data_IF_869687104246
#
_entry.id   IF_869687104246
#
_cell.length_a   1.000
_cell.length_b   1.000
_cell.length_c   1.000
_cell.angle_alpha   90.00
_cell.angle_beta   90.00
_cell.angle_gamma   90.00
#
_symmetry.space_group_name_H-M   'P 1'
#
loop_
_entity.id
_entity.type
_entity.pdbx_description
1 polymer ?
#
# COMPACT_ATOMS: atom_id res chain seq x y z
N UNK A 1 -33.36 4.27 15.68
CA UNK A 1 -31.91 3.88 15.57
C UNK A 1 -32.27 2.72 16.01
N UNK A 2 -31.74 1.60 14.84
CA UNK A 2 -31.56 0.22 15.39
C UNK A 2 -30.77 -0.03 16.41
N UNK A 3 -30.72 -0.95 16.98
CA UNK A 3 -30.22 -1.19 18.72
C UNK A 3 -28.70 -1.58 17.87
N UNK A 4 -27.74 -1.12 18.43
CA UNK A 4 -26.50 -1.77 18.21
C UNK A 4 -25.76 -3.22 18.11
N UNK A 5 -25.57 -3.89 17.41
CA UNK A 5 -25.16 -5.19 17.19
C UNK A 5 -24.05 -5.73 18.05
N UNK A 6 -23.21 -5.08 18.19
CA UNK A 6 -21.93 -5.13 19.34
C UNK A 6 -21.72 -4.29 20.34
N UNK A 7 -21.54 -4.03 21.71
CA UNK A 7 -20.96 -3.48 22.26
C UNK A 7 -19.59 -2.74 22.73
N UNK A 8 -19.47 -1.68 23.05
CA UNK A 8 -18.34 -1.17 23.22
C UNK A 8 -17.16 -1.63 23.49
N UNK A 9 -17.14 -2.53 24.36
CA UNK A 9 -16.51 -3.45 24.95
C UNK A 9 -15.81 -4.29 23.97
N UNK A 10 -16.65 -5.10 23.32
CA UNK A 10 -16.05 -6.00 21.90
C UNK A 10 -15.64 -5.05 20.72
N UNK A 11 -16.03 -3.88 20.51
CA UNK A 11 -15.17 -3.44 19.03
C UNK A 11 -13.59 -2.35 20.22
N UNK A 12 -13.62 -2.44 21.40
CA UNK A 12 -12.61 -2.21 21.90
C UNK A 12 -10.98 -3.12 21.70
N UNK A 13 -11.72 -4.22 22.01
CA UNK A 13 -11.19 -5.60 22.29
C UNK A 13 -10.74 -6.18 20.73
N UNK A 14 -11.76 -5.88 19.55
CA UNK A 14 -11.26 -5.98 18.48
C UNK A 14 -10.14 -5.54 17.37
N UNK A 15 -10.07 -4.02 18.42
CA UNK A 15 -9.48 -3.06 18.21
C UNK A 15 -7.97 -3.53 18.56
N UNK A 16 -7.69 -3.90 19.65
CA UNK A 16 -6.55 -4.12 20.76
C UNK A 16 -6.16 -5.27 19.86
N UNK A 17 -7.08 -6.70 19.42
CA UNK A 17 -6.34 -7.96 18.63
C UNK A 17 -6.01 -7.30 17.54
N UNK A 18 -6.56 -6.62 17.05
CA UNK A 18 -5.77 -6.01 15.57
C UNK A 18 -4.55 -5.54 15.44
N UNK A 19 -4.10 -4.32 16.58
CA UNK A 19 -3.13 -3.93 16.71
C UNK A 19 -1.49 -4.64 17.44
N UNK A 20 -2.35 -6.14 18.38
CA UNK A 20 -0.94 -7.20 18.03
C UNK A 20 -1.34 -8.18 16.96
N UNK A 21 -1.86 -8.10 15.80
CA UNK A 21 -1.39 -8.56 14.92
C UNK A 21 -2.28 -9.98 14.22
N UNK A 22 -3.70 -9.85 15.21
CA UNK A 22 -4.64 -10.93 14.56
C UNK A 22 -5.19 -10.45 13.11
N UNK A 23 -5.88 -11.37 12.31
CA UNK A 23 -6.41 -11.36 11.64
C UNK A 23 -7.43 -11.07 11.55
N UNK A 24 -8.66 -10.30 10.63
CA UNK A 24 -10.23 -10.29 10.80
C UNK A 24 -11.13 -11.56 11.03
N UNK A 25 -10.57 -12.35 10.18
CA UNK A 25 -11.13 -13.59 10.75
C UNK A 25 -10.78 -14.20 11.63
N UNK A 26 -9.68 -13.91 12.69
CA UNK A 26 -9.35 -14.95 13.64
C UNK A 26 -9.84 -14.19 14.45
N UNK A 27 -10.29 -12.63 14.74
CA UNK A 27 -10.99 -11.94 15.74
C UNK A 27 -12.39 -11.99 15.87
N UNK A 28 -13.30 -12.22 14.35
CA UNK A 28 -14.42 -12.92 14.00
C UNK A 28 -14.67 -13.78 14.78
N UNK A 29 -14.22 -15.02 14.58
CA UNK A 29 -14.47 -16.46 15.59
C UNK A 29 -14.33 -16.16 16.65
N UNK A 30 -12.86 -14.91 17.54
CA UNK A 30 -12.89 -15.03 18.97
C UNK A 30 -14.08 -14.39 19.37
N UNK A 31 -14.39 -13.13 18.73
CA UNK A 31 -15.61 -12.36 19.48
C UNK A 31 -17.03 -12.72 18.66
N UNK A 32 -17.20 -13.70 18.38
CA UNK A 32 -18.34 -13.73 17.50
C UNK A 32 -19.39 -12.93 16.26
N UNK A 33 -18.08 -12.39 16.01
CA UNK A 33 -18.35 -10.87 15.17
C UNK A 33 -18.52 -11.48 13.74
N UNK A 34 -19.20 -10.77 12.27
CA UNK A 34 -18.84 -10.97 11.06
C UNK A 34 -17.24 -10.43 10.78
N UNK A 35 -16.79 -11.13 10.03
CA UNK A 35 -15.55 -10.54 9.33
C UNK A 35 -15.82 -8.98 9.05
N UNK A 36 -16.80 -8.86 8.30
CA UNK A 36 -17.25 -7.41 7.85
C UNK A 36 -17.52 -6.60 9.02
N UNK A 37 -18.12 -6.97 9.83
CA UNK A 37 -17.98 -6.15 10.93
C UNK A 37 -16.59 -5.36 11.57
N UNK A 38 -15.79 -6.32 12.12
CA UNK A 38 -14.17 -6.20 12.25
C UNK A 38 -13.51 -5.61 12.00
N UNK A 39 -13.63 -5.71 10.21
CA UNK A 39 -12.83 -5.01 9.25
C UNK A 39 -13.06 -3.71 9.38
N UNK A 40 -14.60 -2.95 9.77
CA UNK A 40 -15.02 -1.95 9.00
C UNK A 40 -15.10 -1.14 10.37
N UNK A 41 -14.80 -1.93 12.04
CA UNK A 41 -14.86 -0.87 13.12
C UNK A 41 -13.12 -0.74 13.36
N UNK A 42 -12.56 -1.90 13.12
CA UNK A 42 -11.04 -1.34 13.58
C UNK A 42 -10.70 -0.50 12.05
N UNK A 43 -11.19 -0.53 11.08
CA UNK A 43 -11.43 0.56 9.73
C UNK A 43 -11.20 2.26 10.62
N UNK A 44 -12.52 2.42 11.47
CA UNK A 44 -12.87 3.37 11.12
C UNK A 44 -12.31 4.06 12.83
N UNK A 45 -11.68 3.09 13.80
CA UNK A 45 -11.08 2.88 15.36
C UNK A 45 -9.70 3.29 14.48
N UNK A 46 -9.28 3.20 13.39
CA UNK A 46 -7.81 3.12 12.97
C UNK A 46 -6.34 2.15 13.48
N UNK A 47 -7.19 0.99 13.77
CA UNK A 47 -6.46 -0.26 14.36
C UNK A 47 -5.63 -1.21 13.75
N UNK A 48 -4.49 -0.64 13.22
CA UNK A 48 -3.16 -1.35 12.08
C UNK A 48 -2.82 -2.63 12.75
N UNK A 49 -3.08 -3.24 11.54
CA UNK A 49 -2.32 -4.41 12.30
C UNK A 49 -0.48 -4.50 11.98
N UNK A 50 0.48 -5.17 13.23
CA UNK A 50 1.89 -4.85 12.55
C UNK A 50 2.30 -5.84 11.41
N UNK A 51 1.30 -6.76 10.97
CA UNK A 51 1.51 -7.69 10.14
C UNK A 51 1.23 -7.23 8.48
N UNK A 52 0.26 -5.99 8.39
CA UNK A 52 0.31 -5.37 7.07
C UNK A 52 1.72 -4.16 6.77
N UNK A 53 2.84 -3.90 7.82
CA UNK A 53 3.64 -3.00 7.66
C UNK A 53 4.40 -3.74 6.38
N UNK A 54 4.78 -3.01 5.45
CA UNK A 54 5.30 -3.20 4.18
C UNK A 54 4.92 -4.12 2.87
N UNK A 55 3.72 -4.89 3.20
CA UNK A 55 2.90 -5.16 1.93
C UNK A 55 2.58 -4.41 1.16
N UNK A 56 3.09 -3.99 0.50
CA UNK A 56 2.88 -2.97 -0.62
C UNK A 56 2.09 -4.06 -1.61
N UNK A 57 0.98 -3.68 -2.20
CA UNK A 57 0.42 -4.80 -3.91
C UNK A 57 1.74 -4.27 -4.24
N UNK A 58 2.07 -5.33 -5.21
CA UNK A 58 3.03 -5.57 -6.27
C UNK A 58 2.33 -5.41 -7.35
N UNK A 59 2.61 -4.47 -8.32
CA UNK A 59 1.89 -4.26 -9.50
C UNK A 59 2.01 -5.14 -10.65
N UNK A 60 0.99 -5.13 -10.63
CA UNK A 60 1.09 -6.73 -11.51
C UNK A 60 0.94 -6.52 -13.09
N UNK A 61 1.16 -5.03 -13.33
CA UNK A 61 1.18 -4.93 -14.96
C UNK A 61 2.18 -5.25 -15.86
N UNK A 62 2.65 -4.93 -16.74
CA UNK A 62 3.84 -5.24 -17.42
C UNK A 62 4.84 -4.41 -17.44
N UNK A 63 6.25 -4.45 -17.62
CA UNK A 63 7.27 -3.43 -16.92
C UNK A 63 7.56 -2.31 -17.88
N UNK A 64 7.04 -1.99 -19.09
CA UNK A 64 6.95 -1.59 -20.10
C UNK A 64 5.59 -0.63 -20.47
N UNK A 65 4.98 0.15 -20.23
CA UNK A 65 3.66 0.61 -20.84
C UNK A 65 3.70 1.94 -21.83
N UNK A 66 2.54 2.14 -22.84
CA UNK A 66 2.78 3.59 -23.40
C UNK A 66 1.89 4.71 -23.19
N UNK A 67 2.28 5.43 -22.58
CA UNK A 67 1.14 6.67 -22.04
C UNK A 67 1.71 7.67 -23.02
N UNK A 68 0.43 8.09 -23.42
CA UNK A 68 0.24 9.81 -24.52
C UNK A 68 1.37 9.24 -25.97
N UNK A 69 2.01 8.39 -26.79
CA UNK A 69 2.70 8.12 -27.69
C UNK A 69 4.30 7.79 -26.43
N UNK A 70 4.14 8.04 -25.62
CA UNK A 70 6.09 7.72 -25.13
C UNK A 70 6.06 5.81 -24.53
N UNK A 71 7.05 5.28 -24.31
CA UNK A 71 7.44 4.15 -23.46
C UNK A 71 7.73 4.69 -21.81
N UNK A 72 7.08 4.53 -21.00
CA UNK A 72 7.18 4.59 -19.71
C UNK A 72 7.20 3.39 -19.15
N UNK A 73 8.23 3.26 -18.45
CA UNK A 73 8.71 1.80 -17.46
C UNK A 73 8.24 1.98 -16.16
N UNK A 74 8.21 0.76 -15.43
CA UNK A 74 8.37 1.04 -13.86
C UNK A 74 9.65 0.99 -13.39
N UNK A 75 10.05 1.37 -12.19
CA UNK A 75 11.14 1.67 -11.25
C UNK A 75 11.16 -0.09 -10.48
N UNK A 76 12.26 -0.78 -10.59
CA UNK A 76 12.64 -1.31 -9.77
C UNK A 76 12.80 -0.86 -7.88
N UNK A 77 12.38 -1.60 -7.23
CA UNK A 77 13.39 -1.66 -5.88
C UNK A 77 14.29 -0.93 -5.10
N UNK A 78 15.24 -1.00 -6.35
CA UNK A 78 16.50 -0.78 -5.82
C UNK A 78 17.09 0.74 -6.74
N UNK A 79 16.15 1.51 -7.75
CA UNK A 79 16.04 2.00 -8.30
C UNK A 79 15.11 3.12 -7.30
N UNK A 80 13.80 2.89 -6.80
CA UNK A 80 13.14 3.65 -5.41
C UNK A 80 14.05 3.87 -4.85
N UNK A 81 14.56 3.14 -4.03
CA UNK A 81 15.45 3.42 -2.80
C UNK A 81 16.42 4.22 -3.53
N UNK A 82 17.15 4.32 -4.62
CA UNK A 82 17.98 5.38 -5.81
C UNK A 82 17.27 6.71 -5.43
N UNK A 83 16.52 6.97 -5.73
CA UNK A 83 15.40 7.71 -6.25
C UNK A 83 15.17 8.46 -4.89
N UNK A 84 14.70 7.76 -3.66
CA UNK A 84 14.78 8.36 -2.43
C UNK A 84 15.87 8.76 -2.13
N UNK A 85 16.68 8.05 -1.64
CA UNK A 85 18.72 8.61 -1.13
C UNK A 85 18.53 9.95 -2.09
N UNK A 86 18.43 9.75 -2.84
CA UNK A 86 18.73 11.36 -3.86
C UNK A 86 18.13 12.44 -3.55
N UNK A 87 16.43 12.00 -3.54
CA UNK A 87 15.67 12.99 -2.81
C UNK A 87 16.15 13.62 -1.53
N UNK A 88 16.15 13.20 -0.62
CA UNK A 88 16.87 12.84 0.73
C UNK A 88 17.81 14.08 0.88
N UNK A 89 18.80 13.91 -0.32
CA UNK A 89 19.82 14.57 -0.22
C UNK A 89 20.00 15.87 -0.41
N UNK A 90 18.59 16.32 -1.21
CA UNK A 90 18.47 17.51 -2.33
C UNK A 90 18.73 17.39 -3.61
N UNK A 91 18.72 16.37 -4.48
CA UNK A 91 19.29 16.56 -5.41
C UNK A 91 18.04 16.69 -6.09
N UNK A 92 17.91 17.74 -7.57
CA UNK A 92 16.69 17.69 -8.36
C UNK A 92 16.10 16.66 -8.86
N UNK A 93 15.07 16.67 -9.66
CA UNK A 93 14.54 15.75 -10.33
C UNK A 93 15.48 15.53 -11.59
N UNK A 94 16.30 16.25 -11.87
CA UNK A 94 16.93 16.09 -13.46
C UNK A 94 18.03 15.42 -12.87
N UNK A 95 18.71 15.53 -12.22
CA UNK A 95 19.58 14.88 -11.54
C UNK A 95 19.44 13.18 -11.37
N UNK A 96 18.57 13.27 -10.49
CA UNK A 96 17.99 12.20 -10.05
C UNK A 96 17.79 10.99 -11.72
N UNK A 97 17.33 11.94 -12.22
CA UNK A 97 16.76 11.05 -13.89
C UNK A 97 17.90 10.81 -14.72
N UNK A 98 19.37 11.88 -14.36
CA UNK A 98 20.17 11.65 -14.59
C UNK A 98 21.22 10.17 -14.76
N UNK A 99 21.40 10.27 -13.26
CA UNK A 99 21.47 8.85 -12.29
C UNK A 99 21.14 7.81 -12.79
N UNK A 100 19.77 7.95 -12.96
CA UNK A 100 18.46 6.31 -13.12
C UNK A 100 18.79 6.34 -14.51
N UNK A 101 18.96 6.90 -15.65
CA UNK A 101 19.14 6.80 -17.55
C UNK A 101 19.88 5.96 -18.00
N UNK A 102 19.10 4.67 -18.07
CA UNK A 102 19.72 3.98 -19.29
C UNK A 102 18.09 4.36 -20.24
N UNK A 103 18.92 4.11 -21.55
CA UNK A 103 17.75 4.01 -23.12
C UNK A 103 16.51 4.10 -22.83
N UNK A 104 15.47 4.56 -22.29
CA UNK A 104 14.43 3.88 -22.45
C UNK A 104 13.16 5.05 -22.76
N UNK A 105 13.30 6.25 -22.73
CA UNK A 105 12.58 7.37 -23.37
C UNK A 105 13.01 7.98 -24.65
N UNK A 106 13.38 6.82 -25.69
CA UNK A 106 13.39 6.88 -26.96
C UNK A 106 11.71 7.09 -27.67
N UNK A 107 11.14 8.58 -27.94
CA UNK A 107 9.79 8.38 -28.74
C UNK A 107 9.75 6.65 -29.37
N UNK A 108 8.24 6.55 -29.53
CA UNK A 108 8.10 5.27 -30.42
C UNK A 108 7.71 6.51 -32.02
N UNK A 109 8.91 5.49 -32.36
CA UNK A 109 8.73 6.02 -33.71
C UNK A 109 7.20 5.99 -34.77
N UNK A 110 6.11 6.75 -35.13
CA UNK A 110 5.17 6.35 -35.27
C UNK A 110 5.43 5.72 -37.00
N UNK A 111 4.73 4.59 -37.29
CA UNK A 111 4.23 5.12 -38.46
C UNK A 111 2.59 5.25 -38.74
#
# INVERSE_FOLDING_TARGET
MPPRKYTDDQLTEAADLREIGLSHAAIACRLDMSVGAVSWHCLRLGADSPNTRGKMPVSRGPMVCTRSGYNVRKFTAAEDATILAMDLAGATTATIARALAGPGTRRAGGR
#
